data_IF_194264307690
#
_entry.id   IF_194264307690
#
_cell.length_a   1.000
_cell.length_b   1.000
_cell.length_c   1.000
_cell.angle_alpha   90.00
_cell.angle_beta   90.00
_cell.angle_gamma   90.00
#
_symmetry.space_group_name_H-M   'P 1'
#
loop_
_entity.id
_entity.type
_entity.pdbx_description
1 polymer ?
#
# COMPACT_ATOMS: atom_id res chain seq x y z
N UNK A 1 -12.02 2.37 19.80
CA UNK A 1 -10.62 1.89 20.08
C UNK A 1 -9.79 2.34 18.55
N UNK A 2 -8.78 2.37 19.02
CA UNK A 2 -7.74 2.76 18.32
C UNK A 2 -7.70 1.95 17.35
N UNK A 3 -7.57 2.08 16.43
CA UNK A 3 -7.61 0.65 14.92
C UNK A 3 -5.70 0.34 15.06
N UNK A 4 -5.16 1.50 15.25
CA UNK A 4 -3.50 0.52 15.41
C UNK A 4 -3.33 -0.52 16.77
N UNK A 5 -3.92 -0.41 17.74
CA UNK A 5 -4.09 -1.36 18.41
C UNK A 5 -4.67 -3.17 18.10
N UNK A 6 -5.33 -3.09 16.99
CA UNK A 6 -5.94 -4.13 17.11
C UNK A 6 -4.96 -5.42 16.42
N UNK A 7 -5.18 -6.24 16.26
CA UNK A 7 -3.82 -7.73 15.87
C UNK A 7 -4.39 -8.01 14.21
N UNK A 8 -3.30 -7.95 13.66
CA UNK A 8 -1.99 -8.19 14.37
C UNK A 8 -1.81 -6.27 13.99
N UNK A 9 -0.85 -6.04 14.85
CA UNK A 9 -0.28 -4.54 15.00
C UNK A 9 0.47 -3.56 13.89
N UNK A 10 0.83 -4.64 13.22
CA UNK A 10 2.10 -4.07 12.42
C UNK A 10 1.38 -3.86 11.13
N UNK A 11 0.28 -5.06 10.57
CA UNK A 11 -0.55 -4.65 9.33
C UNK A 11 -1.61 -3.04 9.90
N UNK A 12 -2.21 -3.35 10.97
CA UNK A 12 -3.19 -1.90 11.32
C UNK A 12 -2.02 -0.56 11.42
N UNK A 13 -1.24 -0.44 11.91
CA UNK A 13 -0.14 0.14 11.54
C UNK A 13 0.27 0.49 10.02
N UNK A 14 0.90 -0.44 9.23
CA UNK A 14 0.69 0.37 8.12
C UNK A 14 -0.33 0.91 6.98
N UNK A 15 -1.30 -0.15 7.76
CA UNK A 15 -3.25 0.60 7.05
C UNK A 15 -3.24 1.89 7.33
N UNK A 16 -3.17 2.49 8.88
CA UNK A 16 -3.70 3.55 9.09
C UNK A 16 -2.13 4.48 8.42
N UNK A 17 -1.16 4.43 8.00
CA UNK A 17 -0.29 5.42 7.75
C UNK A 17 -0.73 5.74 6.45
N UNK A 18 -0.84 4.44 5.39
CA UNK A 18 -1.07 4.47 4.02
C UNK A 18 -2.33 5.24 3.64
N UNK A 19 -3.48 5.30 4.51
CA UNK A 19 -4.97 5.79 4.80
C UNK A 19 -4.57 7.37 5.20
N UNK A 20 -3.46 7.56 5.67
CA UNK A 20 -3.60 9.50 6.21
C UNK A 20 -2.90 10.05 5.04
N UNK A 21 -2.61 9.06 3.96
CA UNK A 21 -1.87 9.87 2.70
C UNK A 21 -2.75 10.09 1.74
N UNK A 22 -3.54 11.28 0.97
CA UNK A 22 -4.61 11.15 -0.04
C UNK A 22 -3.68 10.42 -1.05
N UNK A 23 -4.96 9.34 -1.45
CA UNK A 23 -4.29 8.96 -2.72
C UNK A 23 -5.52 8.52 -3.84
N UNK A 24 -6.46 9.83 -4.39
CA UNK A 24 -7.51 9.12 -5.40
C UNK A 24 -6.53 8.99 -7.16
N UNK A 25 -7.55 8.24 -7.67
CA UNK A 25 -6.63 7.25 -8.51
C UNK A 25 -6.80 8.70 -9.96
N UNK A 26 -5.48 8.48 -10.58
CA UNK A 26 -4.70 10.01 -11.02
C UNK A 26 -4.21 10.93 -10.41
N UNK A 27 -4.26 10.79 -9.32
CA UNK A 27 -3.38 11.96 -8.29
C UNK A 27 -2.57 10.85 -7.14
N UNK A 28 -1.67 10.05 -7.97
CA UNK A 28 -1.15 9.29 -6.96
C UNK A 28 0.32 9.62 -6.66
N UNK A 29 1.07 11.21 -6.83
CA UNK A 29 1.95 11.23 -6.71
C UNK A 29 2.54 11.29 -5.09
N UNK A 30 1.38 11.60 -4.41
CA UNK A 30 1.58 11.95 -3.08
C UNK A 30 2.22 9.94 -2.41
N UNK A 31 0.89 9.16 -2.97
CA UNK A 31 1.17 7.72 -2.32
C UNK A 31 2.55 7.14 -2.97
N UNK A 32 2.84 7.47 -4.11
CA UNK A 32 4.08 7.19 -5.18
C UNK A 32 5.34 7.51 -3.69
N UNK A 33 5.26 9.08 -3.87
CA UNK A 33 6.36 9.13 -2.74
C UNK A 33 6.54 8.93 -1.39
N UNK A 34 4.93 8.41 -0.41
CA UNK A 34 4.93 7.68 0.37
C UNK A 34 5.72 6.61 0.38
N UNK A 35 5.53 5.91 -0.30
CA UNK A 35 5.86 4.17 -0.67
C UNK A 35 7.38 3.97 -0.93
N UNK A 36 7.35 5.38 -2.29
CA UNK A 36 9.25 5.32 -2.48
C UNK A 36 9.80 5.60 -1.22
N UNK A 37 9.21 6.27 0.07
CA UNK A 37 9.87 7.21 1.10
C UNK A 37 9.94 6.07 2.41
N UNK A 38 8.88 5.07 2.11
CA UNK A 38 8.66 3.81 3.00
C UNK A 38 9.85 3.01 2.82
N UNK A 39 10.04 2.60 1.33
CA UNK A 39 11.09 1.90 0.77
C UNK A 39 12.61 1.98 0.92
N UNK A 40 13.14 3.37 0.66
CA UNK A 40 14.33 3.83 1.29
C UNK A 40 14.77 4.39 3.00
N UNK A 41 13.37 4.30 3.58
CA UNK A 41 13.90 4.51 4.68
C UNK A 41 13.71 3.19 5.85
N UNK A 42 13.73 1.80 5.04
CA UNK A 42 13.97 0.87 5.40
C UNK A 42 15.28 0.25 4.68
N UNK A 43 15.87 1.06 4.31
CA UNK A 43 16.97 1.14 3.65
C UNK A 43 17.23 -0.32 2.32
N UNK A 44 16.22 -0.22 1.61
CA UNK A 44 15.80 -1.18 0.45
C UNK A 44 15.70 -0.67 -0.63
N UNK A 45 16.37 -1.60 -1.65
CA UNK A 45 16.40 -1.21 -3.40
C UNK A 45 14.98 -0.62 -3.29
N UNK A 46 14.70 0.46 -3.89
CA UNK A 46 13.51 1.19 -4.34
C UNK A 46 13.50 1.69 -5.49
N UNK A 47 12.68 1.59 -6.41
CA UNK A 47 12.53 2.41 -7.90
C UNK A 47 11.16 2.74 -7.86
N UNK A 48 10.97 3.63 -8.82
CA UNK A 48 9.61 3.89 -9.36
C UNK A 48 9.75 3.90 -10.93
N UNK A 49 9.16 3.32 -11.36
CA UNK A 49 9.37 3.35 -13.13
C UNK A 49 8.45 4.32 -13.68
N UNK A 50 9.08 4.28 -14.94
CA UNK A 50 8.29 5.65 -16.13
C UNK A 50 6.66 5.72 -15.92
N UNK A 51 6.12 4.61 -15.54
CA UNK A 51 4.30 4.68 -15.28
C UNK A 51 4.00 4.83 -13.89
N UNK A 52 4.69 5.46 -12.97
CA UNK A 52 4.41 5.71 -11.76
C UNK A 52 4.44 4.14 -10.57
N UNK A 53 4.85 3.36 -11.15
CA UNK A 53 4.39 1.95 -10.68
C UNK A 53 6.04 1.88 -9.50
N UNK A 54 5.72 1.70 -8.23
CA UNK A 54 6.75 1.55 -7.40
C UNK A 54 7.07 0.00 -6.59
N UNK A 55 8.48 0.09 -7.18
CA UNK A 55 9.05 -1.61 -7.06
C UNK A 55 10.37 -1.50 -6.11
N UNK A 56 9.98 -1.93 -4.54
CA UNK A 56 10.77 -2.32 -3.42
C UNK A 56 11.44 -3.91 -3.61
N UNK A 57 12.70 -4.16 -3.25
CA UNK A 57 13.26 -5.10 -3.22
C UNK A 57 13.41 -5.08 -2.38
N UNK A 58 13.84 -6.39 -1.10
CA UNK A 58 14.14 -7.53 0.01
C UNK A 58 14.65 -8.25 -0.16
N UNK A 59 15.76 -8.49 0.58
CA UNK A 59 16.62 -9.67 0.43
C UNK A 59 16.01 -11.34 1.27
N UNK A 60 16.46 -12.39 0.33
CA UNK A 60 16.14 -13.37 1.41
C UNK A 60 16.30 -13.61 2.77
N UNK A 61 15.70 -13.89 3.54
CA UNK A 61 16.12 -14.13 5.12
C UNK A 61 17.47 -15.33 5.02
N UNK A 62 17.93 -15.31 6.17
CA UNK A 62 18.80 -16.26 6.12
C UNK A 62 18.66 -17.82 6.45
N UNK A 63 18.96 -18.58 5.62
CA UNK A 63 18.25 -19.99 4.67
C UNK A 63 17.43 -19.98 3.82
N UNK A 64 17.27 -19.10 3.27
CA UNK A 64 15.91 -19.12 2.78
C UNK A 64 16.84 -18.23 1.25
N UNK A 65 17.48 -18.24 1.02
CA UNK A 65 18.46 -17.75 -0.21
C UNK A 65 17.97 -18.39 -1.71
N UNK A 66 18.37 -20.07 -1.61
CA UNK A 66 18.21 -20.80 -2.63
C UNK A 66 16.35 -21.34 -3.28
N UNK A 67 15.44 -20.37 -2.10
CA UNK A 67 14.16 -20.78 -2.58
C UNK A 67 13.86 -19.27 -3.34
N UNK A 68 13.01 -19.93 -4.41
CA UNK A 68 12.40 -19.13 -5.76
C UNK A 68 11.93 -17.95 -5.18
N UNK A 69 12.40 -16.58 -5.53
CA UNK A 69 12.03 -15.24 -5.50
C UNK A 69 10.94 -15.04 -5.97
N UNK A 70 9.64 -14.42 -5.18
CA UNK A 70 8.11 -13.93 -4.81
C UNK A 70 8.04 -12.53 -5.13
N UNK A 71 7.19 -12.50 -6.27
CA UNK A 71 6.18 -11.21 -6.22
C UNK A 71 5.20 -10.99 -5.23
N UNK A 72 5.23 -9.70 -4.42
CA UNK A 72 3.86 -9.49 -3.74
C UNK A 72 3.43 -8.17 -4.48
N UNK A 73 1.71 -7.84 -5.22
CA UNK A 73 1.53 -7.15 -5.62
C UNK A 73 0.01 -6.16 -4.96
N UNK A 74 0.01 -5.65 -4.76
CA UNK A 74 -1.33 -4.61 -4.71
C UNK A 74 -1.11 -3.34 -5.15
N UNK A 75 -2.12 -2.57 -5.83
CA UNK A 75 -2.69 -0.71 -5.93
C UNK A 75 -2.77 -0.14 -5.01
N UNK A 76 -2.24 1.42 -5.38
CA UNK A 76 -1.97 2.25 -4.51
C UNK A 76 -3.42 2.63 -3.97
N UNK A 77 -3.81 3.30 -5.54
CA UNK A 77 -5.05 4.13 -5.59
C UNK A 77 -6.23 3.68 -4.81
N UNK A 78 -7.41 4.46 -4.57
CA UNK A 78 -8.55 3.89 -4.30
C UNK A 78 -10.16 4.56 -4.78
N UNK A 79 -10.82 3.91 -5.06
CA UNK A 79 -11.98 4.90 -5.63
C UNK A 79 -12.25 5.94 -4.24
N UNK A 80 -13.03 7.01 -4.66
CA UNK A 80 -13.14 8.14 -3.74
C UNK A 80 -14.57 8.28 -4.25
N UNK A 81 -15.51 7.40 -2.95
CA UNK A 81 -17.28 8.07 -2.61
C UNK A 81 -17.09 8.98 -1.52
N UNK A 82 -18.38 9.53 -1.33
CA UNK A 82 -18.74 10.14 0.04
C UNK A 82 -20.24 10.02 -0.13
N UNK A 83 -21.01 9.81 0.91
CA UNK A 83 -22.03 9.99 1.57
C UNK A 83 -22.53 11.81 1.34
N UNK A 84 -23.57 11.91 0.42
CA UNK A 84 -23.95 13.66 0.39
C UNK A 84 -23.86 14.42 1.25
N UNK A 85 -24.12 14.20 2.52
CA UNK A 85 -23.96 15.04 3.79
C UNK A 85 -22.23 14.97 4.77
N UNK A 86 -21.54 14.66 4.01
CA UNK A 86 -19.92 14.32 4.35
C UNK A 86 -19.24 15.53 3.22
N UNK A 87 -18.64 16.40 4.01
CA UNK A 87 -17.87 17.21 3.90
C UNK A 87 -16.42 16.63 4.13
N UNK A 88 -15.80 16.02 3.13
CA UNK A 88 -14.61 15.28 2.68
C UNK A 88 -13.93 15.70 1.73
N UNK A 89 -12.35 16.28 1.58
CA UNK A 89 -11.72 16.50 0.64
C UNK A 89 -10.52 15.54 0.65
N UNK A 90 -10.45 14.35 -0.75
CA UNK A 90 -9.99 12.89 -0.90
C UNK A 90 -8.54 13.73 -1.42
N UNK A 91 -8.24 15.32 -1.96
CA UNK A 91 -7.27 15.91 -2.43
C UNK A 91 -6.35 15.89 -1.25
N UNK A 92 -6.45 16.08 0.35
CA UNK A 92 -6.40 16.76 1.10
C UNK A 92 -6.02 16.31 2.51
N UNK A 93 -7.32 15.38 3.10
CA UNK A 93 -7.29 14.81 3.76
C UNK A 93 -6.99 13.11 4.09
N UNK A 94 -6.81 12.75 4.74
CA UNK A 94 -6.74 11.31 4.88
C UNK A 94 -7.93 10.57 5.84
N UNK A 95 -8.46 9.31 5.19
CA UNK A 95 -9.28 8.41 5.36
C UNK A 95 -9.63 9.00 7.04
N UNK A 96 -10.30 9.20 7.45
CA UNK A 96 -10.92 8.83 8.76
C UNK A 96 -11.77 7.83 8.94
N UNK A 97 -10.97 6.33 9.74
CA UNK A 97 -11.43 5.36 10.25
C UNK A 97 -12.18 4.84 11.51
N UNK A 98 -12.92 4.01 11.68
CA UNK A 98 -13.53 3.91 13.01
C UNK A 98 -13.71 2.21 12.60
N UNK A 99 -13.51 1.73 14.26
CA UNK A 99 -14.02 0.46 14.24
C UNK A 99 -15.75 0.52 14.88
N UNK A 100 -16.48 -0.39 14.72
CA UNK A 100 -17.68 -0.29 14.53
C UNK A 100 -18.21 -1.92 14.90
N UNK A 101 -18.34 -2.30 15.94
CA UNK A 101 -18.21 -3.88 16.25
C UNK A 101 -17.05 -4.52 15.86
N UNK A 102 -17.03 -5.77 15.28
CA UNK A 102 -16.23 -6.34 14.28
C UNK A 102 -15.76 -5.48 12.76
N UNK A 103 -16.10 -4.73 12.49
CA UNK A 103 -15.65 -3.76 11.05
C UNK A 103 -14.72 -2.65 11.33
N UNK A 104 -13.56 -2.46 10.35
CA UNK A 104 -13.20 -1.70 10.09
C UNK A 104 -14.04 -0.63 8.63
N UNK A 105 -14.55 0.90 9.54
CA UNK A 105 -15.27 1.56 8.27
C UNK A 105 -14.56 2.77 8.35
N UNK A 106 -14.70 3.63 6.98
CA UNK A 106 -14.39 5.34 6.99
C UNK A 106 -16.18 5.85 7.56
N UNK A 107 -15.37 6.66 7.93
CA UNK A 107 -16.79 7.63 8.20
C UNK A 107 -17.63 8.56 7.16
N UNK A 108 -18.05 7.75 6.43
CA UNK A 108 -19.27 8.21 5.47
C UNK A 108 -18.30 8.31 4.35
N UNK A 109 -17.35 8.13 4.04
CA UNK A 109 -16.46 7.57 2.74
C UNK A 109 -16.16 6.13 2.13
N UNK A 110 -15.75 6.27 1.22
CA UNK A 110 -14.72 4.96 1.07
C UNK A 110 -13.66 4.70 1.64
N UNK A 111 -13.39 3.49 2.20
CA UNK A 111 -12.20 2.98 3.40
C UNK A 111 -11.15 2.71 2.76
N UNK A 112 -11.10 2.41 1.41
CA UNK A 112 -9.91 2.12 0.25
C UNK A 112 -9.07 0.64 0.93
N UNK A 113 -9.87 -0.09 1.50
CA UNK A 113 -9.55 -0.86 1.94
C UNK A 113 -8.98 -2.31 0.89
N UNK A 114 -9.68 -2.00 -0.12
CA UNK A 114 -9.32 -2.16 -1.72
C UNK A 114 -8.60 -1.60 -2.07
N UNK A 115 -7.22 -1.43 -2.65
CA UNK A 115 -6.27 -3.04 -2.03
C UNK A 115 -5.43 -2.43 -0.72
N UNK A 116 -5.96 -1.14 -0.48
CA UNK A 116 -4.68 -0.62 0.64
C UNK A 116 -4.83 -2.03 1.63
N UNK A 117 -5.61 -2.79 2.41
CA UNK A 117 -4.98 -3.78 3.38
C UNK A 117 -4.06 -4.87 2.49
N UNK A 118 -4.29 -5.19 1.52
CA UNK A 118 -3.42 -6.01 0.67
C UNK A 118 -2.12 -5.41 0.59
N UNK A 119 -1.98 -3.74 0.24
CA UNK A 119 -0.50 -3.26 0.11
C UNK A 119 0.27 -2.92 1.60
N UNK A 120 -0.94 -2.65 2.70
CA UNK A 120 -0.38 -2.75 3.98
C UNK A 120 0.12 -3.78 4.62
N UNK A 121 -0.13 -5.14 4.26
CA UNK A 121 0.33 -6.30 4.38
C UNK A 121 1.69 -6.23 4.14
N UNK A 122 1.60 -6.10 2.65
CA UNK A 122 3.07 -6.25 1.80
C UNK A 122 4.12 -5.29 2.48
N UNK A 123 3.63 -3.97 3.47
CA UNK A 123 4.70 -3.61 3.70
C UNK A 123 4.78 -4.13 4.56
N UNK A 124 3.99 -4.44 6.10
CA UNK A 124 4.61 -5.42 7.21
C UNK A 124 5.63 -6.35 7.04
N UNK A 125 5.22 -7.15 5.99
CA UNK A 125 6.14 -7.99 5.24
C UNK A 125 7.89 -7.67 5.20
N UNK A 126 7.68 -6.27 4.34
CA UNK A 126 9.23 -5.39 4.35
C UNK A 126 9.75 -5.00 4.98
N UNK A 127 8.71 -4.16 6.10
CA UNK A 127 9.43 -4.30 7.24
C UNK A 127 9.56 -5.13 8.47
N UNK A 128 8.83 -6.09 8.40
CA UNK A 128 9.28 -7.16 9.14
C UNK A 128 10.63 -8.07 9.52
N UNK A 129 11.27 -8.37 10.99
CA UNK A 129 12.40 -8.64 10.77
C UNK A 129 12.67 -9.81 11.41
N UNK A 130 11.27 -10.72 11.56
CA UNK A 130 11.23 -11.62 12.41
C UNK A 130 10.38 -12.81 11.21
N UNK A 131 9.85 -12.54 9.93
CA UNK A 131 9.62 -13.41 9.43
C UNK A 131 10.36 -14.16 8.44
N UNK A 132 10.48 -15.90 8.44
CA UNK A 132 11.39 -16.14 7.25
C UNK A 132 10.68 -15.89 5.65
N UNK A 133 11.68 -15.49 4.97
CA UNK A 133 11.11 -15.02 3.14
C UNK A 133 12.13 -15.41 2.51
N UNK A 134 11.83 -15.69 1.15
CA UNK A 134 12.86 -15.83 0.06
C UNK A 134 13.17 -14.45 -0.68
N UNK A 135 13.85 -14.14 -1.49
CA UNK A 135 13.71 -12.37 -2.11
C UNK A 135 12.32 -12.47 -2.62
N UNK A 136 12.12 -11.03 -2.10
CA UNK A 136 10.79 -10.49 -2.67
C UNK A 136 10.98 -9.52 -3.05
N UNK A 137 10.16 -9.09 -4.24
CA UNK A 137 9.59 -7.72 -5.24
C UNK A 137 8.59 -7.34 -4.99
N UNK A 138 8.04 -6.52 -4.14
CA UNK A 138 6.94 -5.89 -3.73
C UNK A 138 6.60 -5.02 -4.61
N UNK A 139 5.74 -4.76 -5.87
CA UNK A 139 4.82 -4.10 -7.09
C UNK A 139 4.19 -3.12 -6.56
N UNK A 140 4.21 -2.26 -6.44
CA UNK A 140 3.00 -1.56 -6.09
C UNK A 140 2.76 -1.01 -7.75
N UNK A 141 1.35 -0.96 -7.94
CA UNK A 141 0.71 -0.31 -9.03
C UNK A 141 -0.11 0.84 -9.04
N UNK A 142 0.03 1.56 -9.98
CA UNK A 142 -1.58 2.72 -9.87
C UNK A 142 -2.33 2.80 -10.79
N UNK A 143 -3.33 3.64 -10.90
CA UNK A 143 -4.48 3.51 -11.38
C UNK A 143 -5.46 2.08 -11.87
N UNK A 144 -5.28 1.53 -10.99
CA UNK A 144 -6.41 0.01 -11.10
C UNK A 144 -7.51 0.13 -11.41
N UNK A 145 -8.22 1.09 -10.32
CA UNK A 145 -9.63 1.46 -10.37
C UNK A 145 -10.36 2.46 -11.29
N UNK A 146 -9.69 3.04 -12.06
CA UNK A 146 -10.28 3.68 -13.78
C UNK A 146 -9.73 3.30 -14.51
N UNK A 147 -8.35 2.88 -15.18
CA UNK A 147 -7.75 2.44 -16.53
C UNK A 147 -6.86 1.17 -16.75
N UNK A 148 -5.90 0.53 -15.46
CA UNK A 148 -5.17 -0.26 -15.06
C UNK A 148 -3.90 0.50 -15.53
N UNK A 149 -3.91 1.64 -15.58
CA UNK A 149 -2.49 2.38 -16.56
C UNK A 149 -1.36 1.78 -15.96
N UNK A 150 -1.10 1.56 -14.47
CA UNK A 150 -0.36 1.27 -13.86
C UNK A 150 0.63 -0.51 -14.64
N UNK A 151 -0.48 -1.60 -14.53
CA UNK A 151 -0.66 -3.00 -14.77
C UNK A 151 0.07 -2.84 -16.56
N UNK A 152 -1.44 -1.79 -17.58
CA UNK A 152 -0.31 -1.72 -18.98
C UNK A 152 0.67 -1.19 -19.03
N UNK A 153 1.55 -0.07 -18.17
CA UNK A 153 2.49 0.76 -18.67
C UNK A 153 3.96 -0.34 -18.00
N UNK A 154 3.51 -1.54 -17.04
CA UNK A 154 4.87 -2.70 -16.60
C UNK A 154 5.64 -3.05 -18.18
N UNK A 155 6.63 -2.46 -18.02
CA UNK A 155 7.58 -2.65 -19.50
C UNK A 155 8.31 -4.65 -18.82
N UNK A 156 8.47 -5.52 -19.52
CA UNK A 156 9.32 -6.27 -19.49
C UNK A 156 10.84 -6.61 -18.90
N UNK A 157 10.74 -7.21 -17.84
CA UNK A 157 11.85 -6.96 -17.24
C UNK A 157 12.47 -5.78 -16.05
N UNK A 158 11.22 -5.58 -15.41
CA UNK A 158 11.70 -4.72 -14.50
C UNK A 158 11.31 -5.26 -12.93
N UNK A 159 11.21 -6.57 -13.50
CA UNK A 159 11.12 -7.31 -12.09
C UNK A 159 11.96 -8.43 -12.09
#
# INVERSE_FOLDING_TARGET
MDITQLEPKIIWKNFAALNSVPRPSKKEERVIAFMKKFGEDLGLETKVDETGNVIIRKPATSGMQNRKPIVMQGHLDMVCQKNNDVNFDFETQGIQMEVQDDWVKAKGTTLGADNGLGVAAIMSVLESTDLAHPAIEALFTIDEETGMTGAIGLKPNQL
#
